data_IF_192364888362
#
_entry.id   IF_192364888362
#
_cell.length_a   1.000
_cell.length_b   1.000
_cell.length_c   1.000
_cell.angle_alpha   90.00
_cell.angle_beta   90.00
_cell.angle_gamma   90.00
#
_symmetry.space_group_name_H-M   'P 1'
#
loop_
_entity.id
_entity.type
_entity.pdbx_description
1 polymer ?
#
# COMPACT_ATOMS: atom_id res chain seq x y z
N UNK A 1 9.55 -26.24 91.14
CA UNK A 1 8.96 -25.91 90.32
C UNK A 1 8.93 -24.68 89.64
N UNK A 2 10.29 -25.52 88.34
CA UNK A 2 10.71 -24.05 87.50
C UNK A 2 11.55 -24.74 86.18
N UNK A 3 11.16 -25.45 85.67
CA UNK A 3 11.40 -26.07 84.50
C UNK A 3 10.83 -26.24 83.07
N UNK A 4 9.28 -26.37 83.77
CA UNK A 4 8.28 -26.28 81.80
C UNK A 4 8.22 -24.82 80.95
N UNK A 5 8.13 -23.68 82.49
CA UNK A 5 7.75 -22.60 81.43
C UNK A 5 9.11 -21.94 80.74
N UNK A 6 10.10 -22.24 80.58
CA UNK A 6 11.08 -21.86 79.69
C UNK A 6 11.16 -22.62 77.98
N UNK A 7 10.93 -23.78 78.23
CA UNK A 7 10.74 -24.71 76.89
C UNK A 7 9.67 -23.81 75.87
N UNK A 8 8.56 -23.76 76.92
CA UNK A 8 7.08 -23.47 76.05
C UNK A 8 7.42 -21.99 75.26
N UNK A 9 8.11 -21.06 76.19
CA UNK A 9 8.36 -19.66 75.80
C UNK A 9 9.77 -19.86 74.44
N UNK A 10 10.50 -20.75 74.20
CA UNK A 10 11.31 -21.24 73.51
C UNK A 10 10.90 -21.54 71.84
N UNK A 11 9.91 -22.49 72.03
CA UNK A 11 9.66 -23.24 70.95
C UNK A 11 8.33 -22.05 70.17
N UNK A 12 7.64 -21.40 71.04
CA UNK A 12 6.42 -19.94 70.34
C UNK A 12 7.65 -19.03 70.10
N UNK A 13 8.86 -18.71 70.20
CA UNK A 13 9.54 -17.47 69.59
C UNK A 13 10.33 -18.60 68.13
N UNK A 14 10.56 -19.36 67.94
CA UNK A 14 11.11 -20.08 67.50
C UNK A 14 9.99 -20.53 66.01
N UNK A 15 8.93 -20.23 66.20
CA UNK A 15 7.46 -20.35 65.68
C UNK A 15 7.50 -19.69 64.89
N UNK A 16 7.50 -18.32 65.80
CA UNK A 16 6.94 -16.97 64.81
C UNK A 16 8.44 -16.60 63.57
N UNK A 17 9.85 -16.66 63.74
CA UNK A 17 10.52 -16.70 63.42
C UNK A 17 10.63 -17.36 62.24
N UNK A 18 10.22 -18.45 62.18
CA UNK A 18 10.19 -19.52 60.92
C UNK A 18 9.14 -19.02 60.12
N UNK A 19 7.66 -18.63 60.87
CA UNK A 19 6.71 -17.75 60.00
C UNK A 19 7.15 -16.68 59.07
N UNK A 20 7.73 -15.88 59.89
CA UNK A 20 8.34 -14.68 59.62
C UNK A 20 9.39 -14.83 58.15
N UNK A 21 10.41 -15.85 58.11
CA UNK A 21 11.53 -16.74 57.31
C UNK A 21 10.43 -17.21 56.19
N UNK A 22 9.45 -17.49 56.43
CA UNK A 22 8.53 -18.23 55.33
C UNK A 22 7.81 -16.99 54.62
N UNK A 23 7.29 -16.18 55.54
CA UNK A 23 6.55 -14.96 54.72
C UNK A 23 7.21 -14.39 54.01
N UNK A 24 8.45 -13.97 54.52
CA UNK A 24 9.08 -13.13 53.73
C UNK A 24 9.98 -13.80 52.19
N UNK A 25 10.60 -15.12 52.45
CA UNK A 25 11.08 -16.03 51.61
C UNK A 25 9.56 -16.13 50.32
N UNK A 26 8.23 -16.67 50.64
CA UNK A 26 7.63 -17.12 49.70
C UNK A 26 7.15 -15.84 49.10
N UNK A 27 6.88 -14.33 49.47
CA UNK A 27 6.40 -13.12 48.78
C UNK A 27 7.49 -12.86 48.10
N UNK A 28 8.82 -12.56 48.53
CA UNK A 28 10.33 -12.26 47.29
C UNK A 28 10.17 -13.59 46.09
N UNK A 29 9.79 -15.06 46.11
CA UNK A 29 9.82 -15.68 45.30
C UNK A 29 8.62 -15.76 44.31
N UNK A 30 7.59 -15.21 45.43
CA UNK A 30 6.14 -15.37 44.31
C UNK A 30 6.48 -13.55 43.06
N UNK A 31 6.85 -12.80 43.98
CA UNK A 31 7.46 -11.28 43.25
C UNK A 31 8.63 -11.46 42.29
N UNK A 32 9.30 -12.40 42.23
CA UNK A 32 10.43 -12.67 41.51
C UNK A 32 10.00 -13.50 40.42
N UNK A 33 9.07 -14.48 40.69
CA UNK A 33 8.62 -15.48 39.24
C UNK A 33 7.59 -14.50 39.07
N UNK A 34 7.04 -13.56 38.88
CA UNK A 34 5.85 -12.84 38.76
C UNK A 34 6.70 -11.75 37.56
N UNK A 35 7.66 -11.47 38.38
CA UNK A 35 8.53 -10.12 37.68
C UNK A 35 9.21 -11.08 36.06
N UNK A 36 9.60 -12.51 36.56
CA UNK A 36 10.13 -13.51 35.36
C UNK A 36 8.81 -13.52 34.28
N UNK A 37 8.01 -13.79 34.53
CA UNK A 37 7.06 -14.03 33.52
C UNK A 37 6.69 -12.84 32.88
N UNK A 38 6.57 -12.02 33.68
CA UNK A 38 6.26 -10.22 32.93
C UNK A 38 7.75 -10.16 31.81
N UNK A 39 8.71 -10.30 32.76
CA UNK A 39 10.35 -10.21 31.36
C UNK A 39 10.16 -10.77 30.67
N UNK A 40 9.65 -12.67 30.81
CA UNK A 40 9.63 -13.64 29.76
C UNK A 40 8.39 -13.19 28.50
N UNK A 41 6.98 -12.64 29.22
CA UNK A 41 6.17 -12.14 27.98
C UNK A 41 6.60 -11.03 27.27
N UNK A 42 7.43 -9.99 27.54
CA UNK A 42 8.15 -8.57 27.06
C UNK A 42 9.34 -8.86 26.00
N UNK A 43 10.22 -10.19 26.39
CA UNK A 43 10.74 -10.50 25.03
C UNK A 43 10.42 -11.23 23.91
N UNK A 44 9.36 -12.05 24.64
CA UNK A 44 8.74 -12.73 23.77
C UNK A 44 8.16 -11.82 22.48
N UNK A 45 7.53 -10.94 23.64
CA UNK A 45 6.52 -9.59 22.68
C UNK A 45 7.83 -8.73 21.58
N UNK A 46 8.96 -8.60 21.88
CA UNK A 46 9.72 -7.80 21.27
C UNK A 46 10.72 -8.56 20.25
N UNK A 47 10.50 -9.91 20.38
CA UNK A 47 10.90 -11.29 19.57
C UNK A 47 9.92 -11.06 18.29
N UNK A 48 9.01 -11.10 18.72
CA UNK A 48 7.52 -11.28 17.61
C UNK A 48 7.50 -10.12 16.66
N UNK A 49 7.73 -8.60 17.42
CA UNK A 49 7.94 -7.62 16.73
C UNK A 49 9.07 -7.54 16.01
N UNK A 50 10.22 -7.93 16.26
CA UNK A 50 11.56 -8.46 15.51
C UNK A 50 11.75 -8.43 13.63
N UNK A 51 10.52 -9.94 14.38
CA UNK A 51 10.33 -11.06 13.21
C UNK A 51 9.31 -10.63 12.15
N UNK A 52 8.52 -10.06 12.47
CA UNK A 52 7.39 -9.25 11.37
C UNK A 52 8.14 -7.97 11.09
N UNK A 53 8.65 -7.13 11.53
CA UNK A 53 9.72 -6.34 10.97
C UNK A 53 10.48 -6.78 9.88
N UNK A 54 11.41 -7.69 10.39
CA UNK A 54 12.05 -8.74 9.38
C UNK A 54 11.57 -9.30 7.94
N UNK A 55 9.88 -9.18 8.30
CA UNK A 55 9.49 -10.08 7.16
C UNK A 55 9.05 -8.77 6.37
N UNK A 56 8.38 -7.68 7.11
CA UNK A 56 8.02 -6.70 5.97
C UNK A 56 8.93 -6.23 5.04
N UNK A 57 10.04 -5.59 5.76
CA UNK A 57 11.35 -5.31 5.41
C UNK A 57 11.28 -6.47 4.10
N UNK A 58 11.56 -7.91 4.30
CA UNK A 58 11.95 -8.65 2.86
C UNK A 58 10.72 -8.49 1.85
N UNK A 59 9.69 -8.41 2.51
CA UNK A 59 8.46 -8.15 1.75
C UNK A 59 8.67 -7.56 0.80
N UNK A 60 9.47 -5.60 1.53
CA UNK A 60 8.96 -4.73 0.39
C UNK A 60 10.25 -5.10 -0.05
N UNK A 61 11.55 -5.65 -0.14
CA UNK A 61 12.58 -5.88 -1.00
C UNK A 61 12.44 -6.53 -2.09
N UNK A 62 11.22 -7.51 -2.15
CA UNK A 62 10.82 -8.35 -3.17
C UNK A 62 9.78 -7.66 -3.92
N UNK A 63 9.26 -6.69 -3.47
CA UNK A 63 8.49 -6.00 -4.25
C UNK A 63 8.92 -4.82 -5.21
N UNK A 64 9.62 -4.39 -4.56
CA UNK A 64 10.65 -3.54 -5.51
C UNK A 64 11.47 -4.28 -6.06
N UNK A 65 12.62 -5.34 -6.19
CA UNK A 65 13.04 -5.73 -7.07
C UNK A 65 12.29 -6.42 -8.15
N UNK A 66 11.00 -6.57 -7.89
CA UNK A 66 10.06 -7.00 -8.96
C UNK A 66 9.87 -6.21 -9.87
N UNK A 67 9.17 -4.57 -9.22
CA UNK A 67 9.35 -3.52 -9.64
C UNK A 67 10.36 -3.42 -11.12
N UNK A 68 11.58 -2.93 -10.22
CA UNK A 68 12.66 -2.68 -11.01
C UNK A 68 12.90 -3.47 -12.10
N UNK A 69 12.60 -4.87 -12.29
CA UNK A 69 13.03 -5.87 -13.37
C UNK A 69 11.90 -5.51 -14.33
N UNK A 70 10.45 -5.45 -14.06
CA UNK A 70 8.81 -5.41 -14.74
C UNK A 70 9.35 -3.82 -15.38
N UNK A 71 9.92 -3.01 -15.04
CA UNK A 71 10.12 -1.53 -14.96
C UNK A 71 11.19 -1.60 -15.88
N UNK A 72 12.59 -2.41 -15.81
CA UNK A 72 13.44 -2.94 -17.03
C UNK A 72 12.48 -3.14 -18.59
N UNK A 73 11.71 -4.00 -17.93
CA UNK A 73 11.16 -5.01 -19.34
C UNK A 73 9.87 -3.73 -20.22
N UNK A 74 9.19 -2.86 -19.48
CA UNK A 74 8.42 -1.97 -19.59
C UNK A 74 9.67 -0.81 -20.59
N UNK A 75 10.36 -0.78 -20.30
CA UNK A 75 11.60 0.04 -21.31
C UNK A 75 12.00 -0.23 -22.44
N UNK A 76 12.47 -1.69 -22.22
CA UNK A 76 12.88 -2.44 -23.53
C UNK A 76 11.82 -2.28 -24.93
N UNK A 77 10.78 -2.91 -23.91
CA UNK A 77 9.03 -3.08 -25.05
C UNK A 77 8.25 -2.42 -24.91
N UNK A 78 8.23 -1.45 -24.10
CA UNK A 78 6.41 -0.76 -23.95
C UNK A 78 5.39 -1.30 -23.98
N UNK A 79 4.26 -1.60 -23.26
CA UNK A 79 3.49 -2.17 -22.43
C UNK A 79 2.87 -3.09 -23.47
N UNK A 80 3.16 -3.29 -25.24
CA UNK A 80 2.50 -4.11 -25.85
C UNK A 80 2.97 -5.43 -25.54
N UNK A 81 4.02 -5.63 -25.65
CA UNK A 81 4.73 -6.66 -25.40
C UNK A 81 5.44 -7.11 -23.80
N UNK A 82 4.59 -6.87 -22.65
CA UNK A 82 4.97 -6.75 -21.63
C UNK A 82 4.38 -8.24 -21.36
N UNK A 83 5.25 -9.01 -20.78
CA UNK A 83 4.80 -10.62 -19.99
C UNK A 83 3.60 -10.21 -19.00
N UNK A 84 2.75 -11.56 -19.50
CA UNK A 84 1.23 -11.60 -18.36
C UNK A 84 1.72 -11.68 -17.05
N UNK A 85 3.10 -11.95 -16.71
CA UNK A 85 3.43 -12.37 -15.09
C UNK A 85 4.33 -10.71 -14.41
N UNK A 86 4.39 -9.77 -15.47
CA UNK A 86 4.64 -8.40 -14.92
C UNK A 86 3.64 -8.05 -14.51
N UNK A 87 4.37 -6.89 -13.00
CA UNK A 87 3.47 -6.22 -12.21
C UNK A 87 2.98 -5.27 -12.68
N UNK A 88 3.50 -4.68 -14.29
CA UNK A 88 3.25 -3.81 -15.03
C UNK A 88 1.92 -4.12 -16.00
N UNK A 89 1.35 -5.25 -16.20
CA UNK A 89 0.80 -5.57 -17.03
C UNK A 89 -0.59 -4.91 -16.90
N UNK A 90 -1.46 -4.50 -17.51
CA UNK A 90 -2.42 -4.01 -17.31
C UNK A 90 -3.78 -4.03 -16.75
N UNK A 91 -4.05 -5.67 -16.38
CA UNK A 91 -4.79 -6.32 -15.58
C UNK A 91 -4.49 -6.65 -14.26
N UNK A 92 -3.13 -6.98 -14.03
CA UNK A 92 -2.43 -6.96 -12.97
C UNK A 92 -2.18 -6.06 -11.68
N UNK A 93 -2.79 -6.28 -10.66
CA UNK A 93 -2.69 -5.48 -9.20
C UNK A 93 -0.70 -5.57 -9.31
N UNK A 94 -0.72 -4.49 -9.13
CA UNK A 94 0.64 -4.00 -8.72
C UNK A 94 1.49 -4.32 -7.34
N UNK A 95 0.78 -5.11 -6.30
CA UNK A 95 1.17 -5.60 -5.01
C UNK A 95 1.60 -4.76 -4.06
N UNK A 96 2.12 -3.69 -4.91
CA UNK A 96 2.57 -2.44 -3.91
C UNK A 96 1.31 -1.60 -2.45
N UNK A 97 2.25 -0.95 -1.98
CA UNK A 97 0.93 -0.80 -0.92
C UNK A 97 0.75 0.86 -1.41
N UNK A 98 -0.55 1.47 -0.38
CA UNK A 98 -1.08 2.94 -1.35
C UNK A 98 0.13 3.90 -0.85
N UNK A 99 0.99 3.75 0.28
CA UNK A 99 2.27 4.57 0.63
C UNK A 99 3.58 4.57 -0.57
N UNK A 100 3.78 3.38 -1.06
CA UNK A 100 4.62 2.93 -2.00
C UNK A 100 4.09 3.69 -3.46
N UNK A 101 2.45 4.11 -3.96
CA UNK A 101 2.42 4.36 -4.83
C UNK A 101 2.25 5.38 -4.71
N UNK A 102 2.39 6.52 -3.65
CA UNK A 102 2.41 7.52 -3.18
C UNK A 102 3.75 8.27 -3.93
N UNK A 103 4.93 7.65 -3.59
CA UNK A 103 6.12 8.11 -4.29
C UNK A 103 5.93 8.23 -5.78
N UNK A 104 5.43 7.35 -6.36
CA UNK A 104 5.19 7.76 -7.99
C UNK A 104 4.49 9.14 -8.51
N UNK A 105 3.78 9.69 -7.38
CA UNK A 105 3.12 11.06 -7.41
C UNK A 105 4.06 12.08 -6.81
N UNK A 106 4.82 12.01 -6.79
CA UNK A 106 5.77 12.73 -5.94
C UNK A 106 6.45 13.98 -6.46
N UNK A 107 6.52 15.23 -6.69
CA UNK A 107 6.57 16.90 -7.46
C UNK A 107 5.16 16.71 -8.70
N UNK A 108 3.98 16.21 -8.23
CA UNK A 108 2.78 16.31 -8.75
C UNK A 108 1.23 16.67 -8.01
N UNK A 109 0.57 17.52 -8.59
CA UNK A 109 -1.09 18.02 -8.21
C UNK A 109 -1.36 16.86 -8.09
N UNK A 110 -1.09 15.45 -7.57
CA UNK A 110 -1.51 14.39 -7.65
C UNK A 110 -1.51 13.52 -6.68
N UNK A 111 -0.33 14.01 -5.37
CA UNK A 111 -0.15 13.83 -4.42
C UNK A 111 -1.16 13.54 -3.45
N UNK A 112 -1.07 12.72 -2.97
CA UNK A 112 -2.16 12.41 -1.56
C UNK A 112 -3.36 11.25 -2.32
N UNK A 113 -3.23 10.88 -3.48
CA UNK A 113 -4.12 10.04 -4.05
C UNK A 113 -3.74 8.57 -4.38
N UNK A 114 -2.24 8.27 -3.73
CA UNK A 114 -1.90 6.70 -3.48
C UNK A 114 -2.73 5.95 -3.21
N UNK A 115 -3.67 6.01 -2.24
CA UNK A 115 -5.35 5.66 -1.54
C UNK A 115 -6.00 5.24 -2.82
N UNK A 116 -6.22 6.24 -3.30
CA UNK A 116 -7.04 6.41 -4.11
C UNK A 116 -7.15 5.48 -5.83
N UNK A 117 -6.15 5.59 -6.06
CA UNK A 117 -5.42 4.34 -7.11
C UNK A 117 -5.17 3.12 -6.53
N UNK A 118 -4.86 2.79 -5.11
CA UNK A 118 -4.77 1.75 -4.68
C UNK A 118 -5.81 0.98 -4.46
N UNK A 119 -6.94 1.55 -4.07
CA UNK A 119 -8.93 1.24 -3.93
C UNK A 119 -9.53 0.97 -5.59
N UNK A 120 -9.25 1.75 -6.28
CA UNK A 120 -9.29 1.77 -7.66
C UNK A 120 -8.91 0.53 -8.52
N UNK A 121 -7.09 0.07 -7.85
CA UNK A 121 -7.05 -1.21 -8.54
C UNK A 121 -7.32 -2.23 -7.97
N UNK A 122 -7.63 -2.23 -6.81
CA UNK A 122 -7.98 -3.78 -6.05
C UNK A 122 -9.48 -4.16 -6.10
N UNK A 123 -10.39 -3.01 -6.66
CA UNK A 123 -11.54 -3.00 -6.84
C UNK A 123 -12.17 -3.49 -8.42
N UNK A 124 -11.46 -3.35 -9.60
CA UNK A 124 -11.63 -3.48 -10.94
C UNK A 124 -10.49 -3.61 -10.99
N UNK A 125 -9.28 -4.27 -10.75
CA UNK A 125 -8.27 -5.09 -11.36
C UNK A 125 -7.45 -4.89 -12.65
N UNK A 126 -7.58 -3.03 -12.42
CA UNK A 126 -7.13 -2.18 -13.49
C UNK A 126 -5.42 -1.79 -12.87
N UNK A 127 -4.31 -2.04 -13.29
CA UNK A 127 -2.87 -1.76 -12.87
C UNK A 127 -3.09 0.07 -12.25
N UNK A 128 -2.88 0.15 -11.11
CA UNK A 128 -2.80 1.54 -10.45
C UNK A 128 -1.56 2.28 -11.24
N UNK A 129 -0.63 1.96 -11.61
CA UNK A 129 0.01 2.52 -12.32
C UNK A 129 -0.04 2.97 -13.83
N UNK A 130 -1.01 2.28 -14.52
CA UNK A 130 -1.58 2.85 -15.68
C UNK A 130 -2.18 3.58 -15.13
N UNK A 131 -3.59 4.13 -13.91
CA UNK A 131 -4.42 4.65 -14.02
C UNK A 131 -3.63 6.44 -13.65
N UNK A 132 -2.36 5.42 -12.70
CA UNK A 132 -1.42 6.80 -12.43
C UNK A 132 -0.82 7.84 -13.75
N UNK A 133 -0.38 7.01 -14.53
CA UNK A 133 0.57 7.14 -16.00
C UNK A 133 -0.79 8.06 -16.84
N UNK A 134 -2.15 7.58 -16.72
CA UNK A 134 -3.02 8.35 -17.71
C UNK A 134 -3.22 9.63 -16.98
N UNK A 135 -3.97 9.50 -15.10
CA UNK A 135 -3.30 10.58 -14.63
C UNK A 135 -2.49 12.13 -14.42
N UNK A 136 -1.20 11.38 -14.84
CA UNK A 136 -0.17 12.46 -15.14
C UNK A 136 -0.48 12.64 -16.74
N UNK A 137 -0.51 11.96 -17.23
CA UNK A 137 -0.90 12.39 -18.99
C UNK A 137 -1.82 13.30 -19.04
N UNK A 138 -3.10 12.77 -18.98
CA UNK A 138 -4.30 13.78 -19.16
C UNK A 138 -4.24 15.14 -18.20
N UNK A 139 -3.68 15.42 -17.36
CA UNK A 139 -3.79 16.30 -16.23
C UNK A 139 -2.48 17.59 -16.72
N UNK A 140 -1.30 17.12 -17.36
CA UNK A 140 -0.31 17.74 -16.93
C UNK A 140 -0.16 17.60 -15.29
N UNK A 141 0.31 16.39 -15.13
CA UNK A 141 1.07 16.31 -13.58
C UNK A 141 -0.35 16.66 -12.49
N UNK A 142 -1.77 16.96 -12.66
CA UNK A 142 -2.56 17.57 -11.59
C UNK A 142 -2.78 19.11 -12.13
N UNK A 143 -2.11 19.88 -13.30
CA UNK A 143 -2.24 21.03 -13.46
C UNK A 143 -3.11 21.53 -14.59
N UNK A 144 -4.26 20.49 -15.05
CA UNK A 144 -5.05 21.06 -16.18
C UNK A 144 -6.06 21.72 -15.21
N UNK A 145 -7.00 22.55 -15.67
CA UNK A 145 -8.08 23.32 -15.48
C UNK A 145 -9.23 22.75 -14.96
N UNK A 146 -9.34 21.20 -15.47
CA UNK A 146 -10.76 20.49 -15.41
C UNK A 146 -10.19 19.78 -13.77
N UNK A 147 -9.36 19.41 -13.50
CA UNK A 147 -8.19 18.27 -12.48
C UNK A 147 -8.36 19.77 -11.39
N UNK A 148 -8.49 20.88 -11.49
CA UNK A 148 -8.79 21.66 -10.28
C UNK A 148 -10.18 22.07 -9.67
N UNK A 149 -10.83 22.26 -10.87
CA UNK A 149 -12.08 22.68 -10.84
C UNK A 149 -13.47 22.39 -10.74
N UNK A 150 -13.26 20.49 -11.64
CA UNK A 150 -13.89 19.52 -11.87
C UNK A 150 -13.63 18.49 -11.07
N UNK A 151 -12.48 18.58 -10.37
CA UNK A 151 -11.84 17.06 -10.04
C UNK A 151 -11.83 16.05 -10.97
N UNK A 152 -12.32 16.17 -12.68
CA UNK A 152 -11.88 15.38 -13.55
C UNK A 152 -10.80 15.44 -14.02
N UNK A 153 -10.14 14.01 -13.76
CA UNK A 153 -8.02 13.89 -14.10
C UNK A 153 -7.93 12.99 -15.16
N UNK A 154 -9.66 12.86 -15.78
CA UNK A 154 -8.83 12.51 -16.71
C UNK A 154 -9.96 12.81 -18.21
N UNK A 155 -10.28 14.40 -18.21
CA UNK A 155 -10.93 14.68 -19.58
C UNK A 155 -12.47 14.30 -19.77
N UNK A 156 -12.95 13.21 -18.78
CA UNK A 156 -14.15 12.58 -18.86
C UNK A 156 -15.57 13.10 -19.29
N UNK A 157 -15.90 12.81 -20.49
CA UNK A 157 -17.44 13.75 -21.08
C UNK A 157 -16.37 15.18 -21.79
N UNK A 158 -15.18 15.51 -22.02
CA UNK A 158 -15.00 16.75 -22.21
C UNK A 158 -14.83 16.63 -24.00
N UNK A 159 -15.84 17.00 -24.28
CA UNK A 159 -16.42 16.99 -26.11
C UNK A 159 -15.80 18.83 -26.78
N UNK A 160 -15.40 18.43 -27.82
CA UNK A 160 -14.52 19.40 -28.49
C UNK A 160 -15.35 20.82 -28.47
N UNK A 161 -16.55 20.35 -28.65
CA UNK A 161 -17.31 22.06 -28.95
C UNK A 161 -17.55 22.59 -27.66
N UNK A 162 -17.82 22.00 -26.31
CA UNK A 162 -17.79 22.80 -24.85
C UNK A 162 -16.75 21.81 -24.17
N UNK A 163 -15.52 21.94 -23.60
CA UNK A 163 -15.02 20.87 -23.50
C UNK A 163 -15.05 20.80 -21.80
N UNK A 164 -15.14 22.45 -21.52
CA UNK A 164 -15.24 22.69 -20.19
C UNK A 164 -16.44 22.40 -19.47
N UNK A 165 -17.55 22.87 -20.30
CA UNK A 165 -19.26 22.61 -19.55
C UNK A 165 -19.55 21.21 -19.44
N UNK A 166 -18.89 20.68 -20.37
CA UNK A 166 -19.68 19.06 -20.72
C UNK A 166 -18.81 17.87 -19.96
N UNK A 167 -17.42 18.24 -19.79
CA UNK A 167 -16.67 17.36 -18.87
C UNK A 167 -17.41 17.39 -17.44
N UNK A 168 -17.80 16.15 -17.05
CA UNK A 168 -18.04 15.67 -15.93
C UNK A 168 -17.45 16.62 -14.71
N UNK A 169 -17.93 16.97 -13.82
CA UNK A 169 -17.48 17.30 -11.88
C UNK A 169 -17.82 15.66 -11.19
N UNK A 170 -16.86 15.43 -10.38
CA UNK A 170 -16.81 14.73 -9.61
C UNK A 170 -16.54 15.47 -8.33
N UNK A 171 -17.12 14.74 -7.39
CA UNK A 171 -16.92 15.25 -5.87
C UNK A 171 -15.59 15.33 -5.18
N UNK A 172 -14.50 14.57 -5.59
CA UNK A 172 -13.52 14.50 -5.47
C UNK A 172 -12.36 13.92 -6.79
N UNK A 173 -11.04 14.08 -6.54
CA UNK A 173 -10.51 13.24 -7.57
C UNK A 173 -10.13 12.42 -7.11
N UNK A 174 -10.51 11.29 -6.29
CA UNK A 174 -10.65 9.96 -6.17
C UNK A 174 -12.31 9.30 -6.96
N UNK A 175 -13.25 9.66 -6.66
CA UNK A 175 -14.23 9.75 -7.35
C UNK A 175 -14.18 9.08 -9.01
N UNK A 176 -13.11 10.12 -10.01
CA UNK A 176 -12.90 10.54 -10.79
C UNK A 176 -11.87 9.02 -11.29
N UNK A 177 -11.19 8.18 -10.31
CA UNK A 177 -10.31 7.51 -10.53
C UNK A 177 -11.32 6.20 -10.50
N UNK A 178 -11.97 6.35 -9.61
CA UNK A 178 -12.91 5.00 -8.86
C UNK A 178 -13.90 4.84 -10.41
N UNK A 179 -14.36 5.95 -10.93
CA UNK A 179 -15.01 6.05 -12.42
C UNK A 179 -14.64 5.53 -13.55
N UNK A 180 -13.11 6.25 -13.66
CA UNK A 180 -11.80 5.62 -14.99
C UNK A 180 -11.65 4.19 -14.85
N UNK A 181 -11.50 3.60 -13.64
CA UNK A 181 -10.90 2.50 -13.22
C UNK A 181 -12.44 1.37 -13.71
N UNK A 182 -13.18 1.65 -13.80
CA UNK A 182 -14.80 0.95 -13.59
C UNK A 182 -15.00 1.23 -15.36
N UNK A 183 -14.68 2.26 -15.65
CA UNK A 183 -15.12 2.56 -17.69
C UNK A 183 -13.68 1.70 -18.51
N UNK A 184 -12.33 2.00 -17.64
CA UNK A 184 -11.87 1.12 -18.58
C UNK A 184 -11.37 -0.84 -18.21
N UNK A 185 -12.20 -1.14 -17.38
CA UNK A 185 -12.30 -2.57 -16.88
C UNK A 185 -13.64 -3.28 -17.97
N UNK A 186 -14.61 -1.96 -17.66
CA UNK A 186 -15.68 -2.68 -18.61
C UNK A 186 -15.62 -3.21 -20.17
N UNK A 187 -15.07 -1.66 -20.39
CA UNK A 187 -14.66 -1.61 -22.06
C UNK A 187 -13.48 -1.87 -22.62
N UNK A 188 -12.61 -1.61 -22.32
CA UNK A 188 -11.40 -1.90 -23.26
C UNK A 188 -10.09 -2.86 -22.08
N UNK A 189 -10.28 -3.13 -21.02
CA UNK A 189 -9.98 -4.44 -20.32
C UNK A 189 -10.43 -5.99 -20.50
N UNK A 190 -11.81 -5.69 -20.58
CA UNK A 190 -12.24 -7.25 -20.78
C UNK A 190 -12.68 -7.68 -22.36
N UNK A 191 -12.56 -8.99 -22.44
CA UNK A 191 -12.94 -9.29 -24.12
C UNK A 191 -14.05 -9.10 -24.37
N UNK A 192 -15.23 -9.20 -23.54
CA UNK A 192 -16.61 -8.29 -24.02
C UNK A 192 -16.64 -7.03 -24.00
N UNK A 193 -15.96 -6.49 -23.92
CA UNK A 193 -16.23 -4.69 -23.86
C UNK A 193 -16.00 -4.20 -24.82
N UNK A 194 -16.93 -3.29 -24.80
CA UNK A 194 -17.30 -2.98 -26.49
C UNK A 194 -16.23 -2.07 -27.09
N UNK A 195 -14.98 -1.61 -26.16
CA UNK A 195 -13.89 -1.38 -26.75
C UNK A 195 -12.99 -2.05 -26.68
N UNK A 196 -12.79 -3.44 -26.55
CA UNK A 196 -11.59 -3.85 -26.38
C UNK A 196 -10.77 -3.92 -27.61
N UNK A 197 -9.33 -4.33 -27.57
CA UNK A 197 -8.87 -4.26 -28.78
C UNK A 197 -7.29 -5.05 -28.36
N UNK A 198 -7.22 -5.70 -27.10
CA UNK A 198 -6.13 -6.43 -26.46
C UNK A 198 -5.62 -5.37 -25.16
N UNK A 199 -4.65 -6.11 -24.67
CA UNK A 199 -4.55 -5.31 -23.16
C UNK A 199 -2.90 -4.88 -23.51
N UNK A 200 -2.74 -3.49 -23.55
CA UNK A 200 -1.96 -2.39 -23.73
C UNK A 200 -2.20 -1.09 -23.46
N UNK A 201 -1.12 -0.18 -23.50
CA UNK A 201 -1.49 1.10 -23.95
C UNK A 201 -2.03 1.59 -25.22
N UNK A 202 -1.24 1.06 -26.25
CA UNK A 202 -1.79 0.77 -27.88
C UNK A 202 -3.36 0.38 -27.96
N UNK A 203 -3.43 -0.94 -27.41
CA UNK A 203 -4.55 -1.45 -27.74
C UNK A 203 -6.08 -0.27 -27.43
N UNK A 204 -5.56 0.24 -25.46
CA UNK A 204 -6.54 1.30 -25.11
C UNK A 204 -6.38 2.31 -26.67
N UNK A 205 -5.95 3.29 -26.30
CA UNK A 205 -5.28 4.21 -27.39
C UNK A 205 -6.11 4.37 -28.88
N UNK A 206 -6.36 3.27 -29.50
CA UNK A 206 -6.95 3.10 -30.33
C UNK A 206 -7.70 3.80 -30.87
N UNK A 207 -9.00 3.58 -29.41
CA UNK A 207 -10.52 4.24 -29.50
C UNK A 207 -10.57 4.87 -28.16
N UNK A 208 -9.44 5.67 -27.35
CA UNK A 208 -9.95 5.80 -26.31
C UNK A 208 -9.18 7.61 -26.41
N UNK A 209 -8.51 7.93 -27.65
CA UNK A 209 -8.21 9.24 -27.61
C UNK A 209 -7.58 8.89 -29.37
N UNK A 210 -8.02 10.49 -29.84
CA UNK A 210 -7.18 10.98 -31.37
C UNK A 210 -6.18 11.42 -31.87
N UNK A 211 -5.32 11.38 -30.20
CA UNK A 211 -3.48 11.82 -30.66
C UNK A 211 -2.90 10.27 -30.87
N UNK A 212 -2.47 9.90 -31.84
CA UNK A 212 -1.60 8.70 -32.30
C UNK A 212 -0.54 8.12 -31.53
N UNK A 213 -0.36 9.37 -30.76
CA UNK A 213 1.08 9.56 -29.56
C UNK A 213 0.77 9.43 -27.92
N UNK A 214 -0.84 9.50 -28.19
CA UNK A 214 -1.10 9.21 -26.58
C UNK A 214 -0.66 7.95 -25.98
N UNK A 215 -0.74 6.42 -26.79
CA UNK A 215 -0.01 5.24 -25.48
C UNK A 215 1.50 5.78 -25.49
N UNK A 216 1.97 6.01 -26.60
CA UNK A 216 4.01 6.54 -26.26
C UNK A 216 3.80 7.55 -24.67
N UNK A 217 2.81 8.57 -24.63
CA UNK A 217 2.91 9.29 -23.84
C UNK A 217 2.50 9.06 -21.98
N UNK A 218 2.01 7.83 -22.12
CA UNK A 218 1.29 7.41 -21.04
C UNK A 218 1.87 6.32 -20.91
N UNK A 219 2.64 5.52 -21.79
CA UNK A 219 3.90 4.44 -21.07
C UNK A 219 5.07 5.00 -20.35
N UNK A 220 5.47 6.55 -20.90
CA UNK A 220 6.36 7.52 -20.48
C UNK A 220 6.07 8.08 -19.19
N UNK A 221 4.97 8.16 -18.76
CA UNK A 221 4.40 8.63 -17.19
C UNK A 221 4.15 7.06 -16.49
N UNK A 222 3.90 6.06 -17.29
CA UNK A 222 4.09 5.07 -16.09
C UNK A 222 5.40 4.80 -15.36
N UNK A 223 6.45 5.06 -16.73
CA UNK A 223 7.92 4.65 -16.98
C UNK A 223 8.35 5.59 -15.50
N UNK A 224 7.82 6.85 -15.82
CA UNK A 224 8.09 8.67 -14.63
C UNK A 224 7.80 7.69 -13.29
N UNK A 225 6.27 7.07 -13.25
CA UNK A 225 5.94 6.41 -11.57
C UNK A 225 6.86 5.54 -11.08
N UNK A 226 7.23 4.20 -11.99
CA UNK A 226 8.27 3.34 -11.74
C UNK A 226 9.28 4.03 -11.06
N UNK A 227 9.53 5.11 -11.52
CA UNK A 227 11.45 5.53 -11.65
C UNK A 227 11.01 6.24 -10.25
N UNK A 228 10.19 7.12 -10.04
CA UNK A 228 10.00 7.69 -8.65
C UNK A 228 9.64 6.56 -7.41
N UNK A 229 8.91 5.65 -7.77
CA UNK A 229 8.49 4.41 -6.81
C UNK A 229 10.41 4.06 -6.26
N UNK A 230 11.00 3.57 -7.32
CA UNK A 230 12.33 2.98 -7.61
C UNK A 230 13.14 3.81 -6.56
N UNK A 231 13.58 5.18 -6.40
CA UNK A 231 14.31 5.97 -5.80
C UNK A 231 14.06 6.15 -4.62
N UNK A 232 13.31 5.56 -4.10
CA UNK A 232 12.84 5.10 -2.71
C UNK A 232 13.25 3.58 -1.77
N UNK A 233 13.67 3.06 -2.52
CA UNK A 233 14.07 1.44 -2.69
C UNK A 233 14.64 1.60 -1.41
#
# INVERSE_FOLDING_TARGET
MKKNRIKISFLSFLAIVLVLVISTGLEKSSLAAKNKGKRDSLINGVNEISNETLTLRQSRIERFEKLEKDYKELNDKGSDDLSKTSMLYLTNKTNLTAEELEYGLKNTNLQGLGKDFKKAEEKYEVNAILLMGMAKHETGNGHSYLAKTKNNLFGFNAIDQDPINSANTFKDKGESIDHVAKFLKENYLSEDGKYYNGISTKSIGKLYASDPEWSNKVDYMMREVCRNILQEK
#
